data_IF_334676402104
#
_entry.id   IF_334676402104
#
_cell.length_a   1.000
_cell.length_b   1.000
_cell.length_c   1.000
_cell.angle_alpha   90.00
_cell.angle_beta   90.00
_cell.angle_gamma   90.00
#
_symmetry.space_group_name_H-M   'P 1'
#
loop_
_entity.id
_entity.type
_entity.pdbx_description
1 polymer ?
#
# COMPACT_ATOMS: atom_id res chain seq x y z
N UNK A 1 -35.51 33.50 -3.59
CA UNK A 1 -35.61 34.93 -3.35
C UNK A 1 -34.58 35.00 -2.36
N UNK A 2 -33.84 36.34 -2.84
CA UNK A 2 -32.86 37.31 -2.12
C UNK A 2 -32.31 36.32 -0.58
N UNK A 3 -30.95 36.56 -0.74
CA UNK A 3 -29.55 37.91 -1.24
C UNK A 3 -28.57 37.87 -1.18
N UNK A 4 -27.54 38.38 -2.26
CA UNK A 4 -26.15 38.36 -2.06
C UNK A 4 -25.78 39.61 -1.02
N UNK A 5 -24.89 39.31 -0.23
CA UNK A 5 -24.44 40.20 0.41
C UNK A 5 -22.60 40.24 0.29
N UNK A 6 -22.14 41.22 -0.37
CA UNK A 6 -20.74 41.25 -0.31
C UNK A 6 -20.16 42.34 0.68
N UNK A 7 -19.31 42.15 0.86
CA UNK A 7 -18.31 43.54 1.81
C UNK A 7 -17.19 43.25 0.95
N UNK A 8 -16.96 44.56 0.63
CA UNK A 8 -15.95 45.35 -0.08
C UNK A 8 -15.06 45.97 1.62
N UNK A 9 -13.66 45.72 2.18
CA UNK A 9 -13.00 46.70 2.75
C UNK A 9 -11.89 47.35 2.44
N UNK A 10 -12.17 48.63 2.09
CA UNK A 10 -11.25 49.40 1.69
C UNK A 10 -9.90 49.70 2.60
N UNK A 11 -8.86 49.74 1.96
CA UNK A 11 -7.36 50.20 2.16
C UNK A 11 -7.40 51.83 2.39
N UNK A 12 -7.27 51.76 3.91
CA UNK A 12 -6.71 53.47 3.74
C UNK A 12 -5.20 53.32 4.42
N UNK A 13 -4.44 54.07 3.58
CA UNK A 13 -3.10 54.14 3.39
C UNK A 13 -2.96 55.81 4.33
N UNK A 14 -1.86 55.45 5.05
CA UNK A 14 -1.08 57.02 5.99
C UNK A 14 0.28 57.34 5.97
N UNK A 15 0.50 58.19 5.27
CA UNK A 15 1.66 58.33 4.94
C UNK A 15 2.32 59.72 5.98
N UNK A 16 3.13 59.13 6.85
CA UNK A 16 3.78 60.20 7.99
C UNK A 16 5.80 60.24 7.33
N UNK A 17 5.66 61.40 7.18
CA UNK A 17 7.02 61.52 7.20
C UNK A 17 7.66 62.10 8.29
N UNK A 18 8.56 61.59 8.46
CA UNK A 18 9.33 62.44 9.61
C UNK A 18 11.14 62.06 9.60
N UNK A 19 11.40 63.20 8.88
CA UNK A 19 13.24 63.37 8.35
C UNK A 19 13.64 63.68 9.80
N UNK A 20 14.83 62.91 10.36
CA UNK A 20 16.24 63.41 10.90
C UNK A 20 16.82 62.66 10.61
N UNK A 21 18.62 62.70 10.67
CA UNK A 21 19.30 62.38 9.96
C UNK A 21 20.47 61.64 11.06
N UNK A 22 20.76 60.38 10.49
CA UNK A 22 22.21 59.72 11.09
C UNK A 22 22.95 59.01 10.01
N UNK A 23 24.36 59.23 10.35
CA UNK A 23 25.37 58.19 9.26
C UNK A 23 24.99 56.93 8.94
N UNK A 24 25.43 56.58 8.23
CA UNK A 24 25.39 54.80 7.19
C UNK A 24 26.27 53.78 8.19
N UNK A 25 25.38 53.40 9.24
CA UNK A 25 26.12 51.83 9.46
C UNK A 25 26.29 50.75 8.16
N UNK A 26 27.58 50.81 7.99
CA UNK A 26 27.68 49.51 6.67
C UNK A 26 26.74 48.21 7.26
N UNK A 27 25.81 48.00 7.02
CA UNK A 27 25.86 46.47 7.36
C UNK A 27 26.04 45.56 5.81
N UNK A 28 26.94 44.47 6.19
CA UNK A 28 27.53 43.54 5.20
C UNK A 28 25.91 42.69 4.95
N UNK A 29 25.56 42.33 3.86
CA UNK A 29 24.24 41.89 3.65
C UNK A 29 24.71 40.21 4.14
N UNK A 30 24.32 39.92 5.05
CA UNK A 30 24.42 37.95 5.27
C UNK A 30 23.72 37.87 4.48
N UNK A 31 24.43 36.80 3.56
CA UNK A 31 23.93 35.81 2.00
C UNK A 31 23.49 34.82 2.96
N UNK A 32 22.14 34.70 3.87
CA UNK A 32 21.34 33.41 4.27
C UNK A 32 21.96 32.36 3.03
N UNK A 33 22.23 31.38 3.03
CA UNK A 33 22.57 30.06 2.14
C UNK A 33 21.06 29.75 2.47
N UNK A 34 20.00 29.14 0.75
CA UNK A 34 18.91 28.43 1.97
C UNK A 34 19.55 27.03 1.98
N UNK A 35 18.87 26.85 3.11
CA UNK A 35 19.40 25.97 3.56
C UNK A 35 18.55 24.40 2.55
N UNK A 36 19.77 23.79 1.66
CA UNK A 36 19.41 22.61 1.47
C UNK A 36 18.34 21.62 1.85
N UNK A 37 17.35 21.39 1.38
CA UNK A 37 16.04 20.60 2.17
C UNK A 37 16.73 19.37 1.65
N UNK A 38 16.83 18.57 3.04
CA UNK A 38 17.56 17.49 3.16
C UNK A 38 16.41 16.47 2.33
N UNK A 39 17.10 15.43 1.80
CA UNK A 39 16.27 14.92 0.73
C UNK A 39 15.81 13.77 2.10
N UNK A 40 14.34 13.72 2.02
CA UNK A 40 14.08 12.37 2.33
C UNK A 40 14.84 11.47 2.20
N UNK A 41 15.10 10.19 3.62
CA UNK A 41 15.66 9.45 2.96
C UNK A 41 14.83 8.09 3.60
N UNK A 42 14.10 7.20 3.03
CA UNK A 42 13.32 6.76 3.58
C UNK A 42 14.11 5.02 3.62
N UNK A 43 15.33 5.01 3.96
CA UNK A 43 15.92 3.52 4.32
C UNK A 43 16.21 4.02 5.79
N UNK A 44 16.11 5.52 6.59
CA UNK A 44 16.71 6.04 7.81
C UNK A 44 15.97 5.12 8.70
N UNK A 45 16.25 4.58 9.67
CA UNK A 45 15.32 4.18 10.97
C UNK A 45 15.65 4.84 11.95
N UNK A 46 15.09 5.27 12.93
CA UNK A 46 15.01 5.70 14.40
C UNK A 46 15.74 4.36 15.43
N UNK A 47 16.72 5.02 16.26
CA UNK A 47 16.98 4.03 17.11
C UNK A 47 15.92 3.17 17.90
N UNK A 48 16.39 1.87 17.96
CA UNK A 48 15.83 0.84 18.12
C UNK A 48 14.77 0.29 17.91
N UNK A 49 14.81 0.77 16.32
CA UNK A 49 14.08 0.19 15.07
C UNK A 49 14.85 -0.73 14.22
N UNK A 50 14.29 -2.09 13.96
CA UNK A 50 14.94 -3.53 13.16
C UNK A 50 15.28 -2.34 11.84
N UNK A 51 16.28 -3.25 11.22
CA UNK A 51 15.99 -3.44 9.93
C UNK A 51 15.28 -4.06 9.08
N UNK A 52 15.02 -4.48 7.72
CA UNK A 52 14.42 -5.21 7.15
C UNK A 52 14.75 -6.59 7.57
N UNK A 53 16.49 -6.62 7.03
CA UNK A 53 17.26 -7.95 7.44
C UNK A 53 17.39 -8.51 8.84
N UNK A 54 16.90 -7.34 9.83
CA UNK A 54 17.03 -8.09 11.03
C UNK A 54 15.69 -9.00 11.69
N UNK A 55 14.59 -7.98 10.71
CA UNK A 55 13.64 -8.44 10.94
C UNK A 55 12.79 -9.43 10.02
N UNK A 56 13.55 -9.85 8.97
CA UNK A 56 13.85 -11.09 7.98
C UNK A 56 14.29 -12.25 9.21
N UNK A 57 15.26 -12.35 9.69
CA UNK A 57 16.32 -13.06 10.84
C UNK A 57 15.54 -13.42 11.61
N UNK A 58 14.82 -12.22 12.51
CA UNK A 58 14.17 -12.64 13.81
C UNK A 58 13.33 -13.59 13.53
N UNK A 59 13.61 -15.08 14.79
CA UNK A 59 12.45 -15.96 14.77
C UNK A 59 10.98 -16.00 15.29
N UNK A 60 9.98 -16.39 14.56
CA UNK A 60 8.89 -16.70 14.89
C UNK A 60 8.51 -16.39 16.64
N UNK A 61 7.10 -16.14 16.98
CA UNK A 61 6.90 -15.43 18.22
C UNK A 61 8.51 -14.32 19.09
N UNK A 62 8.91 -13.74 18.34
CA UNK A 62 10.11 -12.46 18.66
C UNK A 62 9.33 -11.31 18.39
N UNK A 63 9.46 -9.94 19.85
CA UNK A 63 8.50 -9.20 19.52
C UNK A 63 9.76 -8.53 18.54
N UNK A 64 9.08 -7.38 17.56
CA UNK A 64 9.84 -6.46 16.89
C UNK A 64 9.32 -5.26 16.51
N UNK A 65 10.24 -4.45 16.47
CA UNK A 65 9.59 -2.98 15.99
C UNK A 65 10.39 -2.78 14.86
N UNK A 66 9.26 -2.41 13.83
CA UNK A 66 9.86 -1.98 11.80
C UNK A 66 9.64 -0.71 11.81
N UNK A 67 10.15 -0.07 11.19
CA UNK A 67 9.31 1.44 10.62
C UNK A 67 9.04 1.34 8.82
N UNK A 68 8.01 1.21 8.31
CA UNK A 68 7.66 1.24 7.39
C UNK A 68 6.60 2.29 6.72
N UNK A 69 6.42 1.75 5.36
CA UNK A 69 5.29 2.94 4.80
C UNK A 69 3.97 1.69 4.25
N UNK A 70 3.04 2.63 5.06
CA UNK A 70 2.00 2.32 4.27
C UNK A 70 1.95 2.37 2.62
N UNK A 71 1.18 0.89 2.07
CA UNK A 71 1.20 0.44 0.57
C UNK A 71 -0.24 0.64 0.58
N UNK A 72 -0.69 0.33 1.39
CA UNK A 72 -2.54 0.00 1.48
C UNK A 72 -3.08 -0.95 2.97
N UNK A 73 -4.50 -0.89 2.69
CA UNK A 73 -4.92 -1.71 3.83
C UNK A 73 -6.37 -2.38 3.59
N UNK A 74 -6.46 -2.94 4.34
CA UNK A 74 -8.01 -3.28 3.97
C UNK A 74 -9.25 -2.33 4.93
N UNK A 75 -9.96 -3.00 5.00
CA UNK A 75 -11.13 -1.71 5.67
C UNK A 75 -11.27 -1.99 6.91
N UNK A 76 -11.54 -0.50 7.80
CA UNK A 76 -11.28 -1.11 9.27
C UNK A 76 -12.50 -1.44 9.52
N UNK A 77 -12.42 -2.53 10.66
CA UNK A 77 -13.10 -2.99 11.88
C UNK A 77 -12.62 -3.30 13.35
N UNK A 78 -13.78 -3.14 13.81
CA UNK A 78 -13.86 -3.80 15.12
C UNK A 78 -12.38 -2.91 15.72
N UNK A 79 -11.91 -1.67 15.60
CA UNK A 79 -11.00 -1.42 16.06
C UNK A 79 -9.09 -1.84 15.76
N UNK A 80 -9.69 -2.58 14.35
CA UNK A 80 -8.31 -3.28 14.02
C UNK A 80 -8.40 -2.86 12.60
N UNK A 81 -7.12 -2.93 12.27
CA UNK A 81 -6.73 -2.66 10.63
C UNK A 81 -5.77 -3.46 10.23
N UNK A 82 -5.71 -3.94 8.91
CA UNK A 82 -4.86 -4.71 8.08
C UNK A 82 -3.96 -4.67 7.21
N UNK A 83 -2.88 -4.16 7.73
CA UNK A 83 -1.68 -3.43 6.19
C UNK A 83 -0.98 -3.81 5.80
N UNK A 84 -0.84 -3.71 4.57
CA UNK A 84 0.14 -3.84 3.44
C UNK A 84 1.54 -2.74 3.51
N UNK A 85 2.47 -2.95 3.98
CA UNK A 85 3.68 -1.65 4.27
C UNK A 85 4.59 -2.63 3.65
N UNK A 86 5.41 -1.26 3.32
CA UNK A 86 6.71 -1.74 2.48
C UNK A 86 8.02 -0.80 3.06
N UNK A 87 9.14 -0.84 3.00
CA UNK A 87 10.17 0.12 2.69
C UNK A 87 10.89 -0.12 1.75
N UNK A 88 12.33 0.73 1.45
CA UNK A 88 12.79 0.05 0.06
C UNK A 88 14.08 -1.08 0.13
N UNK A 89 13.85 -1.55 1.38
CA UNK A 89 15.12 -2.93 1.74
C UNK A 89 13.73 -4.22 1.75
N UNK A 90 12.21 -4.12 1.94
CA UNK A 90 11.33 -5.29 2.30
C UNK A 90 10.05 -5.12 2.73
N UNK A 91 9.22 -5.84 2.34
CA UNK A 91 7.58 -5.34 3.00
C UNK A 91 7.30 -6.05 4.34
N UNK A 92 6.35 -5.36 4.68
CA UNK A 92 5.81 -6.11 6.04
C UNK A 92 3.98 -6.17 5.97
N UNK A 93 3.17 -7.44 6.20
CA UNK A 93 2.16 -7.48 6.56
C UNK A 93 1.86 -7.78 8.34
N UNK A 94 0.70 -6.55 8.73
CA UNK A 94 0.37 -6.63 9.93
C UNK A 94 -1.12 -6.76 9.55
N UNK A 95 -1.10 -8.25 10.33
CA UNK A 95 -2.24 -8.38 10.21
C UNK A 95 -3.03 -7.57 11.67
N UNK A 96 -4.34 -7.64 11.63
CA UNK A 96 -5.84 -7.24 12.53
C UNK A 96 -4.51 -6.23 13.64
N UNK A 97 -4.13 -5.52 13.21
CA UNK A 97 -3.28 -3.98 13.50
C UNK A 97 -4.27 -3.06 14.80
N UNK A 98 -4.00 -3.29 15.96
CA UNK A 98 -5.02 -2.19 17.05
C UNK A 98 -5.16 -1.11 16.38
N UNK A 99 -5.82 -0.03 16.20
CA UNK A 99 -6.21 0.80 15.18
C UNK A 99 -7.15 1.90 15.47
N UNK A 100 -8.02 2.68 15.92
CA UNK A 100 -9.50 3.89 16.22
C UNK A 100 -9.57 4.01 14.53
N UNK A 101 -10.97 4.48 14.53
CA UNK A 101 -11.61 4.59 13.21
C UNK A 101 -10.54 5.83 12.66
N UNK A 102 -10.62 6.92 13.70
CA UNK A 102 -9.65 8.46 13.51
C UNK A 102 -8.47 8.25 12.75
N UNK A 103 -7.76 7.33 13.46
CA UNK A 103 -6.34 6.69 12.70
C UNK A 103 -6.43 6.16 11.63
N UNK A 104 -7.36 5.24 11.29
CA UNK A 104 -7.44 4.26 10.06
C UNK A 104 -7.60 5.20 8.56
N UNK A 105 -8.34 6.27 8.99
CA UNK A 105 -8.15 7.70 8.16
C UNK A 105 -7.23 8.35 7.80
N UNK A 106 -6.06 8.08 8.60
CA UNK A 106 -4.65 8.97 8.46
C UNK A 106 -3.86 7.75 8.15
N UNK A 107 -4.16 6.66 7.82
CA UNK A 107 -3.11 5.38 7.29
C UNK A 107 -3.40 5.31 5.37
N UNK A 108 -3.31 6.54 4.99
CA UNK A 108 -3.10 6.45 3.32
C UNK A 108 -1.91 5.90 2.91
N UNK A 109 -1.83 5.92 1.35
CA UNK A 109 -0.33 5.10 0.87
C UNK A 109 0.87 5.75 1.23
N UNK A 110 1.87 5.89 1.57
CA UNK A 110 3.32 6.82 1.86
C UNK A 110 3.12 7.26 3.20
N UNK A 111 2.16 7.11 3.96
CA UNK A 111 2.04 7.05 5.63
C UNK A 111 2.94 6.10 5.75
N UNK A 112 4.51 6.96 6.63
CA UNK A 112 5.43 6.56 7.43
C UNK A 112 4.20 5.77 8.47
N UNK A 113 4.74 4.65 9.43
CA UNK A 113 4.63 4.32 10.70
C UNK A 113 5.65 3.80 11.11
N UNK A 114 5.41 3.34 12.74
CA UNK A 114 6.30 2.66 13.37
C UNK A 114 5.58 1.99 13.96
N UNK A 115 5.86 0.26 13.98
CA UNK A 115 4.65 -0.84 14.33
C UNK A 115 5.27 -1.48 15.19
N UNK A 116 4.87 -1.91 16.50
CA UNK A 116 5.47 -2.88 17.46
C UNK A 116 5.00 -3.88 17.56
N UNK A 117 4.83 -5.24 17.20
CA UNK A 117 4.37 -6.55 17.61
C UNK A 117 5.05 -7.52 17.84
N UNK A 118 4.67 -9.01 17.46
CA UNK A 118 5.01 -10.06 17.33
C UNK A 118 5.34 -10.78 15.62
N UNK A 119 6.22 -11.15 15.53
CA UNK A 119 6.43 -11.56 14.26
C UNK A 119 5.69 -13.25 14.29
N UNK A 120 5.04 -13.69 12.99
CA UNK A 120 4.24 -14.74 13.41
C UNK A 120 4.08 -15.50 11.79
N UNK A 121 3.61 -16.67 11.13
CA UNK A 121 3.50 -17.23 10.23
C UNK A 121 1.85 -18.03 10.07
N UNK A 122 1.40 -17.68 9.08
CA UNK A 122 -0.30 -18.07 9.03
C UNK A 122 0.22 -19.00 8.03
N UNK A 123 -0.37 -20.13 7.49
CA UNK A 123 -0.13 -20.69 5.99
C UNK A 123 0.98 -20.21 5.26
N UNK A 124 2.30 -20.19 5.63
CA UNK A 124 3.25 -19.74 4.86
C UNK A 124 3.38 -17.66 5.08
N UNK A 125 2.26 -17.73 4.93
CA UNK A 125 2.52 -15.85 5.38
C UNK A 125 3.33 -15.01 6.42
N UNK A 126 4.43 -14.55 6.06
CA UNK A 126 4.74 -13.84 7.30
C UNK A 126 4.22 -12.72 7.91
N UNK A 127 3.44 -12.58 9.12
CA UNK A 127 2.90 -11.34 9.39
C UNK A 127 3.67 -10.90 10.98
N UNK A 128 2.55 -9.59 11.15
CA UNK A 128 2.98 -8.79 12.51
C UNK A 128 2.12 -9.08 12.95
N UNK A 129 1.88 -9.66 14.19
CA UNK A 129 0.58 -9.78 14.85
C UNK A 129 0.34 -9.11 16.60
N UNK A 130 -0.65 -9.28 16.90
CA UNK A 130 -1.05 -8.19 18.23
C UNK A 130 -0.28 -6.62 18.03
N UNK A 131 -0.19 -6.20 17.02
CA UNK A 131 0.39 -4.90 16.70
C UNK A 131 -0.17 -3.48 17.23
N UNK A 132 0.41 -2.65 17.53
CA UNK A 132 0.42 -1.34 17.51
C UNK A 132 1.24 -0.42 16.68
N UNK A 133 0.88 1.02 16.33
CA UNK A 133 1.61 1.92 15.44
C UNK A 133 1.42 2.99 16.35
N UNK A 134 2.96 3.89 15.41
CA UNK A 134 2.98 4.97 15.60
C UNK A 134 2.80 5.91 14.37
N UNK A 135 1.87 7.32 14.03
CA UNK A 135 2.63 8.00 12.27
C UNK A 135 3.84 8.37 13.23
N UNK A 136 4.57 8.53 11.58
CA UNK A 136 5.88 8.93 11.74
C UNK A 136 5.94 10.51 10.21
N UNK A 137 6.75 11.50 10.80
CA UNK A 137 7.20 12.11 9.74
C UNK A 137 7.53 11.28 8.60
N UNK A 138 7.54 11.73 7.07
CA UNK A 138 7.97 11.48 5.75
C UNK A 138 6.89 10.51 5.13
N UNK A 139 7.20 10.62 3.57
CA UNK A 139 6.47 9.81 2.73
C UNK A 139 6.93 8.67 1.90
N UNK A 140 6.88 7.95 1.46
CA UNK A 140 7.78 6.62 0.57
C UNK A 140 6.00 5.86 -0.02
N UNK A 141 6.17 6.19 -1.63
CA UNK A 141 5.27 4.72 -1.85
C UNK A 141 6.48 3.98 -2.91
N UNK A 142 6.37 2.43 -2.74
CA UNK A 142 6.73 1.13 -3.75
C UNK A 142 6.41 1.51 -5.50
N UNK A 143 7.42 1.48 -5.54
CA UNK A 143 6.97 1.35 -7.06
C UNK A 143 7.27 -0.65 -7.54
N UNK A 144 5.79 -1.06 -8.32
CA UNK A 144 5.82 -2.34 -8.21
C UNK A 144 6.94 -3.26 -8.90
N UNK A 145 7.26 -4.03 -8.24
CA UNK A 145 8.56 -4.80 -8.41
C UNK A 145 7.76 -5.95 -9.39
N UNK A 146 8.57 -6.17 -10.59
CA UNK A 146 7.69 -7.38 -12.13
C UNK A 146 8.54 -8.79 -11.19
N UNK A 147 7.43 -9.39 -11.04
CA UNK A 147 8.23 -10.80 -10.77
C UNK A 147 7.46 -11.89 -11.57
N UNK A 148 7.07 -11.09 -12.89
CA UNK A 148 6.37 -12.61 -14.04
C UNK A 148 7.06 -13.39 -14.04
N UNK A 149 8.51 -13.79 -14.15
CA UNK A 149 9.81 -14.47 -14.17
C UNK A 149 10.04 -15.07 -13.12
N UNK A 150 9.26 -14.68 -11.61
CA UNK A 150 10.04 -15.19 -10.62
C UNK A 150 8.35 -15.97 -10.37
N UNK A 151 7.42 -16.47 -10.93
CA UNK A 151 5.74 -16.98 -10.96
C UNK A 151 6.41 -18.74 -10.53
N UNK A 152 7.57 -18.98 -11.29
CA UNK A 152 7.81 -20.54 -11.30
C UNK A 152 8.83 -20.89 -10.17
N UNK A 153 9.37 -19.88 -9.73
CA UNK A 153 11.22 -19.90 -8.92
C UNK A 153 10.57 -20.22 -7.58
N UNK A 154 11.42 -20.70 -6.87
CA UNK A 154 11.45 -20.74 -5.35
C UNK A 154 11.83 -19.65 -4.77
N UNK A 155 12.62 -18.52 -5.31
CA UNK A 155 12.78 -17.65 -5.18
C UNK A 155 11.85 -16.27 -4.96
N UNK A 156 11.02 -16.49 -5.50
CA UNK A 156 9.55 -15.68 -5.67
C UNK A 156 9.15 -15.46 -4.08
N UNK A 157 9.09 -16.32 -2.60
CA UNK A 157 9.46 -16.60 -1.55
C UNK A 157 10.28 -14.80 -1.32
N UNK A 158 10.98 -14.49 -1.65
CA UNK A 158 12.29 -13.48 -1.10
C UNK A 158 11.43 -11.57 -1.22
N UNK A 159 10.09 -12.03 -2.54
CA UNK A 159 9.46 -10.69 -2.69
C UNK A 159 8.27 -10.65 -1.77
N UNK A 160 7.84 -12.14 -1.11
CA UNK A 160 6.70 -11.71 -0.09
C UNK A 160 6.49 -10.09 0.44
N UNK A 161 5.32 -9.98 0.32
CA UNK A 161 4.23 -8.64 0.93
C UNK A 161 4.46 -7.76 -0.47
N UNK A 162 5.72 -8.00 -0.67
CA UNK A 162 5.90 -6.72 -1.51
C UNK A 162 4.74 -6.14 -2.70
N UNK A 163 4.20 -5.04 -3.19
CA UNK A 163 3.73 -4.30 -4.05
C UNK A 163 4.67 -4.67 -5.30
N UNK A 164 3.37 -5.74 -6.08
CA UNK A 164 4.42 -6.66 -7.24
C UNK A 164 3.33 -6.34 -8.98
N UNK A 165 4.30 -6.76 -9.81
CA UNK A 165 3.41 -6.63 -10.41
C UNK A 165 3.60 -8.00 -11.99
N UNK A 166 2.54 -8.22 -12.44
CA UNK A 166 2.71 -9.50 -13.28
C UNK A 166 2.14 -9.13 -14.28
N UNK A 167 3.03 -9.73 -15.74
CA UNK A 167 3.01 -8.81 -16.87
C UNK A 167 2.35 -9.75 -18.04
N UNK A 168 1.63 -9.79 -19.09
CA UNK A 168 1.28 -10.38 -20.28
C UNK A 168 0.69 -11.71 -19.96
N UNK A 169 -0.09 -11.75 -18.95
CA UNK A 169 -0.75 -12.87 -17.96
C UNK A 169 -2.32 -13.21 -18.63
N UNK A 170 -2.06 -14.66 -18.86
CA UNK A 170 -3.58 -14.80 -20.11
C UNK A 170 -4.34 -15.50 -18.92
N UNK A 171 -5.67 -14.86 -19.29
CA UNK A 171 -6.81 -15.43 -18.60
C UNK A 171 -7.34 -16.95 -18.85
N UNK A 172 -7.05 -17.77 -17.47
CA UNK A 172 -7.62 -19.46 -17.99
C UNK A 172 -8.93 -19.35 -17.31
N UNK A 173 -9.57 -21.02 -17.79
CA UNK A 173 -10.98 -20.91 -17.09
C UNK A 173 -10.76 -21.48 -15.09
N UNK A 174 -11.21 -20.71 -14.81
CA UNK A 174 -11.69 -21.46 -13.10
C UNK A 174 -12.63 -22.20 -12.87
N UNK A 175 -12.75 -22.67 -12.36
CA UNK A 175 -14.07 -24.04 -11.82
C UNK A 175 -14.93 -23.76 -10.71
N UNK A 176 -15.99 -23.59 -10.88
CA UNK A 176 -16.94 -23.52 -9.60
C UNK A 176 -17.13 -25.32 -8.74
N UNK A 177 -17.50 -25.48 -7.15
CA UNK A 177 -17.81 -26.77 -7.25
C UNK A 177 -18.72 -27.70 -8.26
N UNK A 178 -19.61 -27.15 -8.96
CA UNK A 178 -20.20 -27.95 -9.74
C UNK A 178 -19.67 -28.30 -11.43
N UNK A 179 -18.54 -27.64 -11.29
CA UNK A 179 -17.61 -28.14 -12.59
C UNK A 179 -17.58 -27.43 -13.92
N UNK A 180 -18.27 -26.10 -13.52
CA UNK A 180 -18.89 -24.89 -14.81
C UNK A 180 -17.37 -23.95 -14.89
N UNK A 181 -17.37 -23.74 -16.22
CA UNK A 181 -16.10 -22.70 -16.11
C UNK A 181 -16.72 -21.33 -16.01
N UNK A 182 -15.80 -20.49 -15.33
CA UNK A 182 -15.88 -19.02 -15.77
C UNK A 182 -14.69 -18.22 -15.55
N UNK A 183 -14.63 -17.53 -15.84
CA UNK A 183 -13.22 -16.31 -16.08
C UNK A 183 -12.47 -16.10 -14.86
N UNK A 184 -13.44 -15.67 -13.84
CA UNK A 184 -13.34 -15.97 -12.54
C UNK A 184 -14.77 -16.44 -11.38
N UNK A 185 -14.42 -16.64 -10.27
CA UNK A 185 -15.65 -16.78 -9.12
C UNK A 185 -15.74 -16.16 -8.07
N UNK A 186 -17.17 -15.56 -7.57
CA UNK A 186 -17.52 -15.60 -6.36
C UNK A 186 -16.80 -16.19 -5.18
N UNK A 187 -16.24 -15.64 -4.29
CA UNK A 187 -15.48 -16.78 -3.17
C UNK A 187 -14.16 -17.91 -4.13
N UNK A 188 -13.98 -18.31 -3.22
CA UNK A 188 -12.68 -19.46 -3.94
C UNK A 188 -13.39 -20.44 -5.06
N UNK A 189 -14.76 -21.24 -4.14
CA UNK A 189 -15.00 -22.30 -4.40
C UNK A 189 -16.27 -22.30 -5.54
N UNK A 190 -16.67 -20.80 -5.91
CA UNK A 190 -17.98 -20.05 -6.76
C UNK A 190 -19.32 -20.24 -5.86
N UNK A 191 -19.18 -20.11 -4.33
CA UNK A 191 -20.30 -20.32 -3.73
C UNK A 191 -21.17 -18.87 -3.40
N UNK A 192 -19.80 -17.62 -4.09
CA UNK A 192 -20.03 -16.41 -3.46
C UNK A 192 -21.43 -15.76 -4.45
N UNK A 193 -21.64 -14.38 -4.05
CA UNK A 193 -21.80 -13.38 -4.77
C UNK A 193 -21.78 -12.30 -4.65
N UNK A 194 -21.81 -11.18 -5.70
CA UNK A 194 -21.22 -9.98 -5.89
C UNK A 194 -20.86 -9.18 -4.69
N UNK A 195 -19.63 -8.76 -4.73
CA UNK A 195 -19.45 -8.09 -3.06
C UNK A 195 -17.96 -9.10 -2.11
N UNK A 196 -18.31 -10.55 -2.97
CA UNK A 196 -17.40 -11.33 -2.17
C UNK A 196 -16.21 -11.11 -2.80
N UNK A 197 -15.15 -11.80 -1.97
CA UNK A 197 -14.07 -11.94 -3.11
C UNK A 197 -13.76 -12.63 -4.75
N UNK A 198 -12.87 -12.22 -5.51
CA UNK A 198 -12.83 -12.80 -6.64
C UNK A 198 -11.95 -13.38 -6.50
N UNK A 199 -11.99 -14.67 -7.42
CA UNK A 199 -10.81 -15.36 -7.35
C UNK A 199 -10.41 -16.04 -9.23
N UNK A 200 -9.72 -15.69 -9.53
CA UNK A 200 -9.51 -16.08 -11.20
C UNK A 200 -8.03 -16.60 -11.39
N UNK A 201 -7.91 -17.64 -12.10
CA UNK A 201 -6.81 -17.78 -12.82
C UNK A 201 -6.15 -17.11 -14.06
N UNK A 202 -4.83 -17.53 -13.86
CA UNK A 202 -3.45 -17.01 -14.78
C UNK A 202 -2.65 -17.84 -15.64
N UNK A 203 -2.68 -17.96 -16.57
CA UNK A 203 -1.52 -18.83 -16.93
C UNK A 203 -0.22 -17.56 -17.59
N UNK A 204 1.07 -18.16 -16.96
CA UNK A 204 2.26 -17.48 -17.36
C UNK A 204 3.46 -18.70 -17.57
N UNK A 205 3.74 -18.64 -18.54
CA UNK A 205 4.50 -19.76 -19.20
C UNK A 205 4.35 -21.36 -18.98
N UNK A 206 2.81 -21.22 -19.73
CA UNK A 206 2.03 -22.71 -19.65
C UNK A 206 2.10 -23.38 -18.45
N UNK A 207 2.34 -22.52 -16.94
CA UNK A 207 1.55 -22.91 -15.39
C UNK A 207 0.28 -21.88 -15.29
N UNK A 208 -0.29 -22.69 -14.54
CA UNK A 208 -1.45 -21.77 -14.39
C UNK A 208 -1.29 -21.43 -12.13
N UNK A 209 -1.67 -19.72 -12.36
CA UNK A 209 -2.07 -19.79 -10.85
C UNK A 209 -3.10 -19.03 -10.56
N UNK A 210 -3.25 -19.31 -9.20
CA UNK A 210 -4.75 -18.61 -8.98
C UNK A 210 -4.21 -16.85 -8.11
N UNK A 211 -5.45 -16.22 -8.48
CA UNK A 211 -4.82 -15.10 -8.14
C UNK A 211 -5.88 -13.93 -7.42
N UNK A 212 -6.33 -13.57 -6.09
CA UNK A 212 -7.27 -13.17 -5.62
C UNK A 212 -7.72 -11.65 -5.59
N UNK A 213 -8.64 -11.08 -5.59
CA UNK A 213 -9.20 -9.50 -5.32
C UNK A 213 -9.78 -10.14 -4.17
N UNK A 214 -9.30 -9.29 -2.79
CA UNK A 214 -9.69 -9.64 -1.46
C UNK A 214 -10.42 -8.71 -1.33
N UNK A 215 -12.00 -8.62 -0.49
CA UNK A 215 -13.10 -7.46 -0.68
C UNK A 215 -12.73 -6.87 0.50
N UNK A 216 -12.23 -6.87 1.41
CA UNK A 216 -11.95 -5.97 2.46
C UNK A 216 -10.58 -5.14 1.77
N UNK A 217 -9.64 -5.43 1.03
CA UNK A 217 -8.63 -4.74 0.35
C UNK A 217 -9.31 -3.61 -0.89
N UNK A 218 -9.94 -4.44 -1.63
CA UNK A 218 -10.32 -3.87 -2.99
C UNK A 218 -11.92 -4.54 -3.30
N UNK A 219 -12.66 -3.39 -3.10
CA UNK A 219 -13.99 -4.47 -2.72
C UNK A 219 -15.27 -3.72 -3.91
N UNK A 220 -15.87 -4.69 -4.59
CA UNK A 220 -17.20 -3.48 -5.19
C UNK A 220 -17.16 -2.09 -5.61
N UNK A 221 -17.05 -1.92 -6.32
CA UNK A 221 -17.47 -0.76 -7.07
C UNK A 221 -15.80 -0.21 -6.99
N UNK A 222 -14.92 -0.76 -6.73
CA UNK A 222 -13.23 -0.51 -7.35
C UNK A 222 -13.29 -0.78 -8.53
N UNK A 223 -12.06 0.05 -9.22
CA UNK A 223 -11.57 -0.59 -10.32
C UNK A 223 -11.08 -1.49 -10.75
N UNK A 224 -10.45 -2.20 -9.67
CA UNK A 224 -9.72 -3.52 -9.94
C UNK A 224 -11.16 -4.43 -9.64
N UNK A 225 -11.57 -4.35 -8.98
CA UNK A 225 -12.96 -5.41 -8.82
C UNK A 225 -13.76 -5.19 -10.10
N UNK A 226 -14.35 -4.20 -10.48
CA UNK A 226 -15.13 -4.03 -11.86
C UNK A 226 -14.53 -4.38 -13.05
N UNK A 227 -13.15 -4.56 -13.32
CA UNK A 227 -12.10 -4.85 -14.19
C UNK A 227 -11.79 -6.53 -13.78
N UNK A 228 -11.95 -6.69 -12.90
CA UNK A 228 -11.55 -8.73 -12.83
C UNK A 228 -13.44 -9.12 -13.59
N UNK A 229 -14.45 -8.12 -13.17
CA UNK A 229 -15.98 -8.83 -13.59
C UNK A 229 -16.48 -8.60 -14.86
N UNK A 230 -15.27 -7.61 -15.31
CA UNK A 230 -15.08 -7.60 -17.09
C UNK A 230 -14.15 -8.69 -17.49
N UNK A 231 -13.70 -9.37 -17.14
CA UNK A 231 -12.77 -10.33 -17.56
C UNK A 231 -13.31 -11.26 -18.83
N UNK A 232 -12.44 -11.90 -19.65
CA UNK A 232 -12.81 -13.39 -20.21
C UNK A 232 -11.84 -14.23 -20.47
N UNK A 233 -11.90 -15.47 -20.60
CA UNK A 233 -11.12 -16.24 -20.80
C UNK A 233 -10.80 -15.93 -22.06
N UNK A 234 -8.88 -16.14 -21.69
CA UNK A 234 -8.13 -15.72 -23.26
C UNK A 234 -8.15 -14.19 -23.20
N UNK A 235 -8.31 -13.42 -22.38
CA UNK A 235 -7.64 -12.37 -22.28
C UNK A 235 -6.46 -12.11 -22.13
N UNK A 236 -5.68 -11.18 -22.40
CA UNK A 236 -4.28 -10.84 -21.75
C UNK A 236 -4.27 -9.78 -20.65
N UNK A 237 -3.87 -9.61 -19.53
CA UNK A 237 -3.40 -8.66 -18.79
C UNK A 237 -2.66 -8.37 -18.04
N UNK A 238 -2.04 -7.54 -17.62
CA UNK A 238 -1.17 -7.14 -16.90
C UNK A 238 -1.85 -6.95 -15.44
N UNK A 239 -1.38 -7.21 -14.33
CA UNK A 239 -1.72 -7.37 -12.73
C UNK A 239 -0.98 -6.18 -11.88
N UNK A 240 -1.48 -5.68 -10.92
CA UNK A 240 -0.82 -5.23 -9.52
C UNK A 240 -0.82 -5.85 -8.68
N UNK A 241 -0.55 -6.01 -7.16
CA UNK A 241 -0.60 -6.36 -6.18
C UNK A 241 0.25 -6.43 -5.13
N UNK A 242 -0.15 -6.92 -4.09
CA UNK A 242 0.50 -7.28 -3.36
C UNK A 242 0.57 -8.67 -3.07
N UNK A 243 1.93 -9.33 -3.10
CA UNK A 243 2.88 -10.83 -2.97
C UNK A 243 2.05 -11.89 -1.94
N UNK A 244 1.01 -11.55 -1.33
CA UNK A 244 0.13 -12.73 -0.16
C UNK A 244 0.39 -14.31 -0.56
N UNK A 245 0.42 -14.83 1.05
CA UNK A 245 0.59 -16.02 0.75
C UNK A 245 -0.53 -16.72 1.78
N UNK A 246 -1.11 -18.15 1.08
CA UNK A 246 -2.32 -19.06 2.02
C UNK A 246 -1.70 -20.22 1.26
N UNK A 247 -1.15 -21.67 1.86
CA UNK A 247 -0.59 -22.62 1.74
C UNK A 247 -0.02 -22.78 0.35
N UNK A 248 0.73 -21.36 0.02
CA UNK A 248 1.14 -21.39 -1.55
C UNK A 248 1.10 -19.85 -2.20
N UNK A 249 1.63 -19.72 -2.72
CA UNK A 249 1.64 -17.99 -3.53
C UNK A 249 -0.24 -17.66 -3.77
N UNK A 250 -0.40 -16.97 -3.34
CA UNK A 250 -2.17 -16.08 -3.50
C UNK A 250 -1.35 -14.53 -3.70
N UNK A 251 -1.43 -14.16 -4.73
CA UNK A 251 -1.28 -12.67 -4.67
C UNK A 251 -3.03 -11.60 -5.05
N UNK A 252 -2.67 -10.44 -3.91
CA UNK A 252 -3.67 -10.05 -3.38
C UNK A 252 -3.63 -8.68 -4.66
N UNK A 253 -4.72 -8.56 -5.70
CA UNK A 253 -4.79 -7.61 -6.60
C UNK A 253 -5.38 -6.81 -6.13
N UNK A 254 -4.87 -5.60 -6.37
CA UNK A 254 -5.38 -3.84 -6.38
C UNK A 254 -5.11 -3.04 -8.17
N UNK A 255 -4.87 -4.03 -9.03
CA UNK A 255 -4.80 -3.04 -10.49
C UNK A 255 -4.82 -4.15 -11.37
N UNK A 256 -5.94 -3.90 -12.37
CA UNK A 256 -5.97 -4.77 -13.67
C UNK A 256 -5.70 -4.31 -14.89
N UNK A 257 -5.02 -4.42 -15.40
CA UNK A 257 -4.81 -3.71 -16.86
C UNK A 257 -4.90 -4.68 -18.13
N UNK A 258 -6.12 -4.72 -19.26
CA UNK A 258 -6.48 -5.06 -20.09
C UNK A 258 -4.90 -5.52 -21.30
N UNK A 259 -4.19 -6.13 -21.85
CA UNK A 259 -3.27 -5.52 -23.31
C UNK A 259 -4.38 -5.22 -23.78
N UNK A 260 -3.70 -4.18 -24.67
CA UNK A 260 -4.16 -3.47 -26.27
C UNK A 260 -4.08 -4.62 -27.54
#
# INVERSE_FOLDING_TARGET
MKKIIAIVLTLVMVCGLVACGAEPATSTPTTTTPATAEKFDATAKSEGTMTYAEYAAAALDTEVTVECFVQAHQSWWDNKITVYAQDPDGAYFMYNMTCSEEDAAKLTPGTKIKVKGFKAEYKGEVEIIDCTFEIMEGTWTAEATDVTALLASEDLIKEQNKFVTIKGAKIVASKNAAGEEAAFLYNWDGSGEAGNDLYFNIEVEGKTYNMCVESYLTGDGTAAYDAVEALAIGDTVDLEGFLYWYDGVNPHITGVTKAA
#
